data_IF_511353397091
#
_entry.id   IF_511353397091
#
_cell.length_a   1.000
_cell.length_b   1.000
_cell.length_c   1.000
_cell.angle_alpha   90.00
_cell.angle_beta   90.00
_cell.angle_gamma   90.00
#
_symmetry.space_group_name_H-M   'P 1'
#
loop_
_entity.id
_entity.type
_entity.pdbx_description
1 polymer ?
#
# COMPACT_ATOMS: atom_id res chain seq x y z
N UNK A 1 45.07 -11.87 -22.15
CA UNK A 1 43.58 -11.81 -22.41
C UNK A 1 43.34 -10.90 -21.36
N UNK A 2 43.27 -9.30 -21.99
CA UNK A 2 42.82 -7.81 -21.35
C UNK A 2 41.55 -7.67 -21.78
N UNK A 3 40.63 -7.38 -20.53
CA UNK A 3 39.24 -6.91 -20.97
C UNK A 3 39.40 -5.54 -20.68
N UNK A 4 39.33 -4.45 -22.23
CA UNK A 4 39.03 -3.19 -22.04
C UNK A 4 37.80 -2.58 -21.42
N UNK A 5 38.05 -2.05 -20.55
CA UNK A 5 37.14 -0.98 -19.89
C UNK A 5 37.15 0.47 -20.80
N UNK A 6 35.98 -0.01 -21.28
CA UNK A 6 35.24 1.82 -22.46
C UNK A 6 34.18 1.99 -21.21
N UNK A 7 33.97 3.23 -21.36
CA UNK A 7 32.79 4.00 -20.12
C UNK A 7 31.64 4.55 -20.65
N UNK A 8 30.81 4.60 -19.52
CA UNK A 8 29.71 5.29 -19.90
C UNK A 8 28.32 4.41 -20.47
N UNK A 9 27.43 5.03 -19.55
CA UNK A 9 25.56 5.38 -20.16
C UNK A 9 25.33 5.14 -18.27
N UNK A 10 24.42 6.86 -18.07
CA UNK A 10 23.98 7.09 -16.81
C UNK A 10 23.13 6.37 -16.89
N UNK A 11 22.47 6.27 -15.54
CA UNK A 11 21.10 5.89 -15.27
C UNK A 11 20.84 4.43 -14.69
N UNK A 12 21.45 3.24 -14.27
CA UNK A 12 20.94 1.73 -14.38
C UNK A 12 20.80 1.19 -12.58
N UNK A 13 21.24 2.15 -11.93
CA UNK A 13 20.40 2.12 -10.30
C UNK A 13 19.31 3.03 -10.05
N UNK A 14 18.05 2.20 -11.00
CA UNK A 14 16.71 2.69 -10.41
C UNK A 14 16.85 1.93 -9.15
N UNK A 15 17.23 2.57 -7.90
CA UNK A 15 16.86 2.32 -6.81
C UNK A 15 15.62 1.75 -6.26
N UNK A 16 15.28 0.36 -6.03
CA UNK A 16 14.09 -0.03 -5.57
C UNK A 16 13.35 0.94 -4.44
N UNK A 17 13.86 1.83 -3.82
CA UNK A 17 13.50 2.92 -3.11
C UNK A 17 12.67 4.03 -3.83
N UNK A 18 12.74 4.70 -5.01
CA UNK A 18 12.12 5.44 -5.76
C UNK A 18 11.06 5.09 -6.35
N UNK A 19 10.49 3.65 -6.22
CA UNK A 19 9.19 3.10 -7.13
C UNK A 19 8.78 2.40 -5.89
N UNK A 20 8.72 2.80 -4.30
CA UNK A 20 8.36 2.24 -3.62
C UNK A 20 7.17 3.01 -3.01
N UNK A 21 5.88 2.89 -3.93
CA UNK A 21 4.41 3.52 -3.89
C UNK A 21 4.34 3.44 -2.53
N UNK A 22 4.32 2.23 -2.07
CA UNK A 22 3.81 2.47 -0.87
C UNK A 22 4.38 3.11 0.38
N UNK A 23 5.64 4.12 0.08
CA UNK A 23 5.68 5.14 0.78
C UNK A 23 4.84 6.93 0.41
N UNK A 24 4.32 7.08 -0.22
CA UNK A 24 3.32 7.61 -1.21
C UNK A 24 1.52 7.23 -0.39
N UNK A 25 1.71 6.56 0.77
CA UNK A 25 0.47 5.80 1.76
C UNK A 25 0.70 6.88 2.62
N UNK A 26 -0.67 7.70 2.89
CA UNK A 26 -1.16 8.27 3.91
C UNK A 26 -1.42 7.38 5.03
N UNK A 27 -1.38 6.30 5.40
CA UNK A 27 -1.60 5.32 6.12
C UNK A 27 0.20 4.79 6.62
N UNK A 28 0.77 5.04 6.08
CA UNK A 28 2.27 4.38 6.01
C UNK A 28 3.17 4.85 7.97
N UNK A 29 2.99 5.75 8.60
CA UNK A 29 3.28 6.10 9.38
C UNK A 29 2.34 5.62 10.55
N UNK A 30 1.39 5.62 10.38
CA UNK A 30 0.30 4.81 11.40
C UNK A 30 1.07 3.11 11.72
N UNK A 31 0.32 2.86 13.23
CA UNK A 31 0.38 1.23 13.59
C UNK A 31 0.12 0.67 12.96
N UNK A 32 0.99 -0.65 12.36
CA UNK A 32 0.16 -1.58 11.62
C UNK A 32 -0.87 -2.38 12.04
N UNK A 33 -0.87 -2.70 13.49
CA UNK A 33 -2.26 -3.08 14.08
C UNK A 33 -3.08 -2.57 13.42
N UNK A 34 -3.01 -0.97 13.39
CA UNK A 34 -4.94 -0.30 12.66
C UNK A 34 -5.42 -0.98 11.04
N UNK A 35 -3.74 -0.79 10.20
CA UNK A 35 -4.19 -1.60 9.13
C UNK A 35 -5.09 -2.89 8.83
N UNK A 36 -4.08 -3.97 9.94
CA UNK A 36 -4.62 -5.29 9.65
C UNK A 36 -5.75 -5.60 10.99
N UNK A 37 -6.69 -4.31 11.73
CA UNK A 37 -7.54 -4.89 12.44
C UNK A 37 -8.55 -4.96 11.80
N UNK A 38 -9.66 -5.83 12.18
CA UNK A 38 -10.79 -6.14 11.36
C UNK A 38 -12.32 -5.77 12.48
N UNK A 39 -11.38 -4.76 13.17
CA UNK A 39 -12.29 -4.16 14.32
C UNK A 39 -13.12 -3.02 13.37
N UNK A 40 -13.95 -2.34 13.36
CA UNK A 40 -14.38 -0.96 12.31
C UNK A 40 -13.87 -0.13 13.29
N UNK A 41 -14.10 0.42 14.64
CA UNK A 41 -13.35 1.36 15.36
C UNK A 41 -11.93 1.52 15.35
N UNK A 42 -11.06 0.49 15.46
CA UNK A 42 -9.67 0.50 15.35
C UNK A 42 -9.02 1.12 13.98
N UNK A 43 -9.74 0.67 12.82
CA UNK A 43 -9.68 0.77 11.98
C UNK A 43 -9.64 1.98 11.19
N UNK A 44 -10.70 3.15 12.34
CA UNK A 44 -10.98 4.48 12.02
C UNK A 44 -9.75 5.45 11.81
N UNK A 45 -8.45 5.48 12.40
CA UNK A 45 -7.34 6.22 11.94
C UNK A 45 -6.90 6.58 10.88
N UNK A 46 -7.04 4.99 10.48
CA UNK A 46 -6.13 4.53 9.07
C UNK A 46 -7.38 4.76 8.11
N UNK A 47 -8.49 4.75 7.84
CA UNK A 47 -9.45 5.11 7.15
C UNK A 47 -9.49 6.75 6.90
N UNK A 48 -10.05 7.37 8.15
CA UNK A 48 -9.77 8.60 7.70
C UNK A 48 -8.18 9.08 7.01
N UNK A 49 -6.76 8.60 7.42
CA UNK A 49 -5.80 9.04 6.59
C UNK A 49 -5.87 8.66 5.30
N UNK A 50 -6.82 7.77 4.82
CA UNK A 50 -7.00 6.99 3.41
C UNK A 50 -7.53 7.86 2.68
N UNK A 51 -8.86 8.51 3.24
CA UNK A 51 -9.48 9.44 2.45
C UNK A 51 -8.88 10.53 1.87
N UNK A 52 -7.42 10.87 2.04
CA UNK A 52 -6.59 11.90 1.80
C UNK A 52 -5.49 11.31 0.82
N UNK A 53 -5.48 10.19 0.25
CA UNK A 53 -4.55 9.24 0.42
C UNK A 53 -4.62 9.41 -1.51
N UNK A 54 -2.95 9.51 -2.09
CA UNK A 54 -3.02 9.54 -3.41
C UNK A 54 -2.89 8.41 -4.28
N UNK A 55 -2.61 7.08 -3.54
CA UNK A 55 -1.98 5.75 -4.22
C UNK A 55 -3.38 5.00 -4.08
N UNK A 56 -5.01 5.52 -3.71
CA UNK A 56 -5.54 4.54 -2.88
C UNK A 56 -5.91 3.29 -4.77
N UNK A 57 -6.08 3.57 -5.71
CA UNK A 57 -6.66 2.58 -6.34
C UNK A 57 -5.52 1.31 -6.78
N UNK A 58 -4.08 2.05 -6.42
CA UNK A 58 -3.37 1.31 -6.85
C UNK A 58 -2.94 -0.17 -5.57
N UNK A 59 -3.10 1.14 -4.35
CA UNK A 59 -3.17 0.32 -3.19
C UNK A 59 -4.11 -0.82 -2.91
N UNK A 60 -5.33 -1.19 -3.48
CA UNK A 60 -6.43 -1.88 -3.81
C UNK A 60 -6.28 -3.05 -4.91
N UNK A 61 -5.35 -2.24 -6.15
CA UNK A 61 -5.13 -3.42 -7.35
C UNK A 61 -3.63 -4.24 -6.81
N UNK A 62 -2.90 -3.74 -5.89
CA UNK A 62 -1.39 -4.25 -5.44
C UNK A 62 -2.09 -5.42 -4.54
N UNK A 63 -2.74 -5.03 -3.40
CA UNK A 63 -3.63 -5.83 -2.34
C UNK A 63 -4.60 -7.11 -2.94
N UNK A 64 -5.06 -6.19 -3.86
CA UNK A 64 -6.31 -7.28 -4.41
C UNK A 64 -7.48 -8.12 -3.74
N UNK A 65 -7.66 -7.20 -2.16
CA UNK A 65 -8.67 -7.95 -1.70
C UNK A 65 -9.45 -9.21 -1.61
N UNK A 66 -10.03 -9.06 -2.83
CA UNK A 66 -11.29 -10.55 -3.22
C UNK A 66 -10.63 -11.19 -3.39
N UNK A 67 -9.30 -11.28 -4.20
CA UNK A 67 -8.82 -12.43 -4.96
C UNK A 67 -7.43 -13.06 -3.40
N UNK A 68 -7.24 -12.34 -2.45
CA UNK A 68 -6.09 -12.59 -1.38
C UNK A 68 -6.76 -12.71 -0.19
N UNK A 69 -7.98 -13.22 -0.43
CA UNK A 69 -9.62 -13.19 0.99
C UNK A 69 -8.55 -12.07 2.13
N UNK A 70 -8.21 -10.74 2.19
CA UNK A 70 -7.62 -9.79 2.93
C UNK A 70 -8.71 -9.38 3.59
N UNK A 71 -8.27 -9.25 5.20
CA UNK A 71 -8.77 -8.71 6.18
C UNK A 71 -7.80 -7.76 6.45
N UNK A 72 -8.76 -6.35 6.73
CA UNK A 72 -8.15 -5.10 7.39
C UNK A 72 -7.89 -4.13 6.62
N UNK A 73 -7.44 -2.80 6.16
CA UNK A 73 -8.21 -1.88 5.79
C UNK A 73 -7.10 -1.49 4.39
N UNK A 74 -7.71 -1.40 3.26
CA UNK A 74 -6.74 -1.25 1.83
C UNK A 74 -7.69 -0.41 0.99
N UNK A 75 -7.17 0.98 0.51
CA UNK A 75 -8.04 1.63 -0.67
C UNK A 75 -8.55 2.49 0.40
N UNK A 76 -8.41 2.46 1.47
CA UNK A 76 -10.19 3.17 2.04
C UNK A 76 -10.86 2.39 2.64
N UNK A 77 -10.78 1.34 2.13
CA UNK A 77 -12.37 0.28 2.64
C UNK A 77 -11.78 -0.84 4.01
N UNK A 78 -12.46 -0.97 4.62
CA UNK A 78 -12.05 -2.18 5.28
C UNK A 78 -12.44 -3.36 5.00
N UNK A 79 -11.62 -4.38 5.08
CA UNK A 79 -12.19 -5.96 4.34
C UNK A 79 -12.43 -6.95 5.59
N UNK A 80 -12.78 -7.83 5.03
CA UNK A 80 -13.03 -9.34 5.98
C UNK A 80 -13.50 -10.13 5.12
N UNK A 81 -12.47 -11.31 5.13
CA UNK A 81 -11.97 -12.22 4.03
C UNK A 81 -12.22 -11.62 2.89
N UNK A 82 -11.76 -10.91 1.96
CA UNK A 82 -12.10 -10.48 1.06
C UNK A 82 -13.10 -9.72 0.63
N UNK A 83 -14.52 -9.75 2.01
CA UNK A 83 -15.51 -8.70 0.99
C UNK A 83 -15.54 -7.17 1.87
N UNK A 84 -16.04 -6.34 1.33
CA UNK A 84 -16.06 -4.94 1.93
C UNK A 84 -17.07 -5.29 2.99
N UNK A 85 -16.38 -4.53 3.68
CA UNK A 85 -17.58 -3.78 5.01
C UNK A 85 -18.14 -3.05 4.93
N UNK A 86 -19.24 -2.64 4.63
CA UNK A 86 -19.36 -1.32 4.83
C UNK A 86 -19.77 -0.84 6.20
N UNK A 87 -19.13 0.37 6.60
CA UNK A 87 -20.06 0.85 7.59
C UNK A 87 -21.33 1.51 7.73
N UNK A 88 -22.09 1.07 8.82
CA UNK A 88 -23.03 1.53 8.82
C UNK A 88 -23.39 3.55 8.85
N UNK A 89 -23.24 4.15 7.94
CA UNK A 89 -23.90 5.70 8.13
C UNK A 89 -24.27 6.26 9.79
#
# INVERSE_FOLDING_TARGET
MTVSSTAVTLGFFRTDEDLDWRRGAACADLPQRFVFTKVPSEAEPVLRACNHCPIREECVAVVDPMRTWFDGVSGGRLWRNGREVRRAA
#
